data_IF_302800095297
#
_entry.id   IF_302800095297
#
_cell.length_a   1.000
_cell.length_b   1.000
_cell.length_c   1.000
_cell.angle_alpha   90.00
_cell.angle_beta   90.00
_cell.angle_gamma   90.00
#
_symmetry.space_group_name_H-M   'P 1'
#
loop_
_entity.id
_entity.type
_entity.pdbx_description
1 polymer ?
#
# COMPACT_ATOMS: atom_id res chain seq x y z
N UNK A 1 8.96 32.80 11.88
CA UNK A 1 8.58 31.24 11.58
C UNK A 1 7.08 31.41 11.23
N UNK A 2 6.73 30.83 9.99
CA UNK A 2 5.53 30.65 9.54
C UNK A 2 4.60 30.32 10.59
N UNK A 3 3.08 30.39 10.64
CA UNK A 3 2.48 29.56 11.79
C UNK A 3 2.60 27.91 11.37
N UNK A 4 2.66 26.83 9.96
CA UNK A 4 3.09 25.76 9.91
C UNK A 4 4.09 25.45 10.66
N UNK A 5 5.37 25.99 10.74
CA UNK A 5 6.67 25.37 11.50
C UNK A 5 6.43 25.87 12.81
N UNK A 6 5.61 26.77 13.30
CA UNK A 6 5.20 26.37 14.56
C UNK A 6 4.65 25.26 15.18
N UNK A 7 3.69 25.24 14.00
CA UNK A 7 2.51 23.72 14.47
C UNK A 7 3.33 23.02 13.84
N UNK A 8 4.45 21.90 13.33
CA UNK A 8 5.28 21.04 13.39
C UNK A 8 6.37 20.93 14.28
N UNK A 9 6.58 22.12 15.34
CA UNK A 9 7.42 22.48 16.19
C UNK A 9 7.07 22.03 17.23
N UNK A 10 5.96 22.56 17.90
CA UNK A 10 4.92 21.40 18.65
C UNK A 10 4.71 19.99 17.92
N UNK A 11 4.37 19.56 17.22
CA UNK A 11 3.89 18.44 17.08
C UNK A 11 5.39 17.47 17.51
N UNK A 12 6.66 17.71 16.88
CA UNK A 12 7.75 17.40 17.29
C UNK A 12 8.21 17.26 18.93
N UNK A 13 7.84 18.12 19.76
CA UNK A 13 7.60 17.96 20.93
C UNK A 13 7.25 17.36 21.74
N UNK A 14 6.36 16.40 20.96
CA UNK A 14 5.35 15.46 21.77
C UNK A 14 3.61 16.37 21.50
N UNK A 15 3.97 17.09 21.34
CA UNK A 15 1.99 17.41 21.48
C UNK A 15 1.24 16.83 20.15
N UNK A 16 1.74 16.54 19.77
CA UNK A 16 1.30 15.37 18.32
C UNK A 16 -0.14 15.46 17.77
N UNK A 17 -1.45 15.17 18.41
CA UNK A 17 -2.81 15.16 18.38
C UNK A 17 -3.05 17.00 18.72
N UNK A 18 -2.54 17.60 19.64
CA UNK A 18 -2.83 19.34 19.20
C UNK A 18 -2.63 19.97 18.30
N UNK A 19 -1.43 19.73 17.62
CA UNK A 19 -0.68 19.91 16.96
C UNK A 19 -1.85 19.74 15.74
N UNK A 20 -1.72 18.79 15.49
CA UNK A 20 -2.36 17.74 14.54
C UNK A 20 -4.04 18.54 13.89
N UNK A 21 -4.36 18.69 15.23
CA UNK A 21 -6.40 18.90 15.28
C UNK A 21 -5.96 21.10 15.06
N UNK A 22 -5.05 21.41 15.13
CA UNK A 22 -4.72 22.50 15.09
C UNK A 22 -4.42 23.05 13.35
N UNK A 23 -3.73 22.34 12.87
CA UNK A 23 -3.43 21.92 11.13
C UNK A 23 -4.64 21.79 10.52
N UNK A 24 -5.26 20.77 11.06
CA UNK A 24 -6.63 20.47 10.41
C UNK A 24 -7.88 22.15 10.31
N UNK A 25 -7.62 22.76 11.55
CA UNK A 25 -8.41 23.81 11.89
C UNK A 25 -8.11 24.61 11.01
N UNK A 26 -6.69 25.30 10.96
CA UNK A 26 -6.24 26.18 10.04
C UNK A 26 -7.08 25.72 8.15
N UNK A 27 -6.73 24.73 7.63
CA UNK A 27 -7.04 24.06 6.38
C UNK A 27 -8.09 24.29 6.09
N UNK A 28 -8.86 23.90 7.33
CA UNK A 28 -10.99 25.11 7.44
C UNK A 28 -11.35 26.42 6.00
N UNK A 29 -10.11 27.28 6.52
CA UNK A 29 -10.02 28.50 6.02
C UNK A 29 -8.69 28.68 5.39
N UNK A 30 -7.62 27.70 4.83
CA UNK A 30 -6.88 27.21 4.20
C UNK A 30 -6.92 28.69 2.53
N UNK A 31 -5.76 29.18 3.26
CA UNK A 31 -5.54 30.17 1.64
C UNK A 31 -4.43 29.43 0.49
N UNK A 32 -4.23 29.71 -0.96
CA UNK A 32 -3.16 29.11 -1.50
C UNK A 32 -2.13 28.96 -1.15
N UNK A 33 -1.17 29.68 -0.33
CA UNK A 33 -0.20 29.68 0.09
C UNK A 33 0.13 28.31 1.15
N UNK A 34 -1.00 28.04 2.16
CA UNK A 34 -1.23 26.99 2.94
C UNK A 34 -1.12 25.51 2.59
N UNK A 35 -1.72 25.93 0.84
CA UNK A 35 -2.24 24.18 0.42
C UNK A 35 -0.68 24.11 -0.78
N UNK A 36 0.14 25.22 -0.80
CA UNK A 36 1.75 24.99 -1.37
C UNK A 36 2.24 24.69 -0.42
N UNK A 37 2.10 25.27 0.81
CA UNK A 37 2.99 24.37 1.80
C UNK A 37 2.60 23.21 2.36
N UNK A 38 1.21 22.44 2.58
CA UNK A 38 0.91 21.32 2.84
C UNK A 38 1.49 20.26 1.76
N UNK A 39 1.31 20.82 0.21
CA UNK A 39 2.26 19.61 -0.67
C UNK A 39 3.48 19.77 -0.59
N UNK A 40 4.09 21.05 -0.57
CA UNK A 40 5.89 21.07 -0.47
C UNK A 40 6.31 19.77 0.96
N UNK A 41 5.48 20.07 2.29
CA UNK A 41 5.33 19.62 3.32
C UNK A 41 5.27 17.59 3.44
N UNK A 42 5.02 17.32 1.98
CA UNK A 42 4.43 15.85 1.83
C UNK A 42 5.36 15.38 1.33
N UNK A 43 6.32 16.27 0.48
CA UNK A 43 7.55 16.16 -0.59
C UNK A 43 9.04 16.13 0.64
N UNK A 44 8.88 16.78 1.98
CA UNK A 44 9.42 16.63 2.96
C UNK A 44 9.72 15.60 3.72
N UNK A 45 10.99 15.10 4.01
CA UNK A 45 11.23 13.58 4.69
C UNK A 45 10.79 14.10 6.37
N UNK A 46 10.98 15.02 6.65
CA UNK A 46 10.40 15.21 8.56
C UNK A 46 8.58 15.81 8.23
N UNK A 47 8.41 16.60 7.68
CA UNK A 47 6.77 17.47 7.47
C UNK A 47 6.00 16.67 7.35
N UNK A 48 6.15 15.52 6.20
CA UNK A 48 5.50 14.87 5.87
C UNK A 48 4.30 13.93 7.01
N UNK A 49 5.09 14.34 7.80
CA UNK A 49 4.70 13.05 9.03
C UNK A 49 3.81 13.60 10.35
N UNK A 50 3.92 15.13 10.37
CA UNK A 50 2.60 16.09 10.56
C UNK A 50 1.48 16.04 9.60
N UNK A 51 1.56 16.44 8.20
CA UNK A 51 0.50 16.36 7.19
C UNK A 51 -0.09 15.31 7.44
N UNK A 52 0.55 13.83 7.27
CA UNK A 52 -0.22 12.90 7.78
C UNK A 52 -0.99 12.71 8.78
N UNK A 53 -0.67 13.05 9.59
CA UNK A 53 -0.90 13.42 11.33
C UNK A 53 -2.62 14.65 11.18
N UNK A 54 -2.29 15.29 10.22
CA UNK A 54 -3.68 16.42 10.55
C UNK A 54 -4.73 15.76 9.64
N UNK A 55 -4.75 15.01 8.32
CA UNK A 55 -5.73 13.45 7.93
C UNK A 55 -5.80 12.63 8.61
N UNK A 56 -5.24 12.05 9.62
CA UNK A 56 -6.05 11.41 10.57
C UNK A 56 -7.18 11.70 11.35
N UNK A 57 -7.13 13.15 11.52
CA UNK A 57 -8.28 13.35 12.41
C UNK A 57 -9.84 13.91 11.21
N UNK A 58 -9.44 13.66 10.38
CA UNK A 58 -10.70 14.05 9.04
C UNK A 58 -10.00 13.77 8.14
N UNK A 59 -11.47 14.36 6.75
CA UNK A 59 -11.33 13.68 5.74
C UNK A 59 -10.03 14.65 4.47
N UNK A 60 -9.26 13.87 4.13
CA UNK A 60 -8.37 14.26 2.99
C UNK A 60 -9.23 15.16 1.85
N UNK A 61 -8.38 16.30 1.57
CA UNK A 61 -8.99 17.09 0.32
C UNK A 61 -8.63 16.65 -1.29
N UNK A 62 -9.89 16.50 -2.01
CA UNK A 62 -9.27 15.87 -3.07
C UNK A 62 -8.18 16.53 -4.15
N UNK A 63 -7.78 17.55 -4.10
CA UNK A 63 -6.68 18.32 -4.16
C UNK A 63 -5.05 17.62 -3.56
N UNK A 64 -5.18 16.73 -2.55
CA UNK A 64 -3.88 16.09 -1.73
C UNK A 64 -4.05 14.35 -2.37
N UNK A 65 -5.20 13.84 -3.22
CA UNK A 65 -5.13 12.54 -3.13
C UNK A 65 -4.06 12.25 -3.82
N UNK A 66 -3.59 12.60 -5.27
CA UNK A 66 -2.12 11.98 -5.84
C UNK A 66 -0.84 12.54 -4.64
N UNK A 67 -0.86 13.72 -4.44
CA UNK A 67 0.62 13.68 -3.24
C UNK A 67 0.41 12.95 -2.13
N UNK A 68 -0.58 12.70 -1.47
CA UNK A 68 -0.65 11.84 -0.66
C UNK A 68 0.11 10.81 -0.88
N UNK A 69 -0.46 10.33 -2.16
CA UNK A 69 -0.41 8.37 -2.37
C UNK A 69 1.05 8.56 -3.17
N UNK A 70 1.25 9.32 -3.53
CA UNK A 70 2.70 9.60 -3.77
C UNK A 70 3.74 9.76 -2.47
N UNK A 71 3.27 10.38 -1.77
CA UNK A 71 4.40 10.57 -0.26
C UNK A 71 4.27 8.77 0.25
N UNK A 72 3.11 8.21 -0.19
CA UNK A 72 2.87 6.47 0.54
C UNK A 72 4.36 5.72 -0.47
N UNK A 73 4.21 6.15 -1.48
CA UNK A 73 4.88 5.52 -2.92
C UNK A 73 6.07 5.65 -2.18
N UNK A 74 6.67 7.11 -2.14
CA UNK A 74 8.06 6.76 -1.99
C UNK A 74 8.84 6.69 -0.17
N UNK A 75 8.05 6.25 0.74
CA UNK A 75 8.30 6.04 2.26
C UNK A 75 8.56 4.57 1.70
N UNK A 76 10.07 4.79 2.19
CA UNK A 76 10.90 3.51 2.20
C UNK A 76 10.89 2.53 2.91
N UNK A 77 10.05 2.63 4.53
CA UNK A 77 9.35 1.57 5.46
C UNK A 77 7.48 1.11 4.82
N UNK A 78 8.07 0.22 4.63
CA UNK A 78 6.53 -0.37 4.78
C UNK A 78 5.27 -0.09 5.53
N UNK A 79 5.54 0.02 6.93
CA UNK A 79 5.17 -0.14 7.93
C UNK A 79 4.36 1.79 8.47
N UNK A 80 5.23 2.57 7.79
CA UNK A 80 5.32 3.60 7.96
C UNK A 80 4.40 4.38 6.33
N UNK A 81 4.29 3.85 5.58
CA UNK A 81 3.50 4.11 4.32
C UNK A 81 2.34 4.24 4.84
N UNK A 82 1.69 2.99 5.57
CA UNK A 82 0.04 3.08 6.23
C UNK A 82 -0.28 4.62 6.30
N UNK A 83 0.51 5.35 7.11
CA UNK A 83 0.02 6.93 7.13
C UNK A 83 -0.82 7.85 6.50
N UNK A 84 -0.47 7.60 4.89
CA UNK A 84 -0.86 8.10 3.84
C UNK A 84 -1.94 7.24 3.53
N UNK A 85 -1.89 5.79 2.81
CA UNK A 85 -2.55 4.86 2.32
C UNK A 85 -4.22 5.41 3.07
N UNK A 86 -4.07 4.85 4.09
CA UNK A 86 -5.56 4.75 5.45
C UNK A 86 -6.46 5.86 5.32
N UNK A 87 -5.83 7.43 5.53
CA UNK A 87 -6.43 8.40 5.00
C UNK A 87 -7.26 8.67 3.30
N UNK A 88 -6.55 7.89 2.89
CA UNK A 88 -7.12 7.98 1.45
C UNK A 88 -7.67 7.10 1.08
N UNK A 89 -8.15 6.14 1.76
CA UNK A 89 -9.11 4.41 1.52
C UNK A 89 -10.15 5.63 2.72
N UNK A 90 -10.07 5.68 3.60
CA UNK A 90 -11.26 6.30 4.51
C UNK A 90 -12.35 7.37 3.52
N UNK A 91 -11.22 8.29 2.93
CA UNK A 91 -12.13 9.35 2.84
C UNK A 91 -12.62 9.00 0.90
N UNK A 92 -11.63 8.52 0.15
CA UNK A 92 -11.80 7.73 -1.49
C UNK A 92 -12.50 6.32 -1.24
N UNK A 93 -12.60 5.85 -0.41
CA UNK A 93 -12.75 4.38 -0.70
C UNK A 93 -11.28 3.31 -1.37
N UNK A 94 -11.87 2.34 -1.32
CA UNK A 94 -10.96 1.49 -1.75
C UNK A 94 -10.32 1.13 -3.22
N UNK A 95 -11.61 1.19 -3.95
CA UNK A 95 -11.61 1.50 -5.31
C UNK A 95 -10.45 2.38 -5.90
N UNK A 96 -10.50 3.93 -5.56
CA UNK A 96 -10.06 5.17 -6.37
C UNK A 96 -8.42 4.58 -5.76
N UNK A 97 -8.32 4.48 -4.88
CA UNK A 97 -7.30 4.34 -4.15
C UNK A 97 -6.34 3.02 -5.39
N UNK A 98 -6.71 1.62 -5.09
CA UNK A 98 -6.27 0.96 -5.32
C UNK A 98 -6.16 0.62 -7.41
N UNK A 99 -7.04 1.51 -7.79
CA UNK A 99 -6.62 1.84 -9.07
C UNK A 99 -5.55 2.68 -9.54
N UNK A 100 -5.65 4.04 -8.57
CA UNK A 100 -4.37 4.55 -8.79
C UNK A 100 -3.20 4.12 -8.63
N UNK A 101 -2.99 3.11 -7.47
CA UNK A 101 -1.63 2.08 -7.01
C UNK A 101 -1.82 1.04 -8.47
N UNK A 102 -2.40 0.59 -8.93
CA UNK A 102 -2.51 -0.10 -9.84
C UNK A 102 -2.02 0.78 -11.03
N UNK A 103 -2.43 1.11 -11.46
CA UNK A 103 -2.19 2.37 -12.60
C UNK A 103 -0.48 2.59 -12.24
N UNK A 104 0.57 2.78 -11.25
CA UNK A 104 1.78 2.85 -10.79
C UNK A 104 2.53 1.43 -10.87
N UNK A 105 1.96 0.55 -10.92
CA UNK A 105 2.74 -0.65 -10.81
C UNK A 105 2.43 -1.04 -11.84
N UNK A 106 1.80 -1.01 -12.83
CA UNK A 106 1.66 -1.37 -14.70
C UNK A 106 2.93 0.12 -14.92
N UNK A 107 2.93 0.86 -14.27
CA UNK A 107 4.24 1.79 -14.89
C UNK A 107 5.62 1.18 -15.69
N UNK A 108 7.08 1.81 -15.71
CA UNK A 108 7.87 1.35 -15.78
C UNK A 108 9.19 1.73 -14.61
N UNK A 109 8.79 2.32 -13.52
CA UNK A 109 9.70 3.10 -12.73
C UNK A 109 9.70 1.99 -11.73
N UNK A 110 10.96 1.45 -11.67
CA UNK A 110 10.73 -0.15 -10.46
C UNK A 110 10.83 0.34 -8.79
N UNK A 111 11.41 1.34 -8.82
CA UNK A 111 10.86 2.32 -7.47
C UNK A 111 9.95 2.97 -6.97
N UNK A 112 8.95 3.21 -8.00
CA UNK A 112 7.56 3.74 -7.91
C UNK A 112 6.47 1.96 -8.15
N UNK A 113 7.25 1.08 -8.74
CA UNK A 113 6.39 0.20 -8.60
C UNK A 113 6.56 -0.34 -7.15
N UNK A 114 8.15 -0.72 -6.81
CA UNK A 114 8.13 -1.33 -5.23
C UNK A 114 7.45 -0.60 -4.16
N UNK A 115 7.37 0.85 -4.42
CA UNK A 115 6.75 1.58 -3.26
C UNK A 115 5.36 1.56 -3.44
N UNK A 116 4.76 1.47 -4.90
CA UNK A 116 2.72 1.18 -5.17
C UNK A 116 2.12 -0.42 -4.34
N UNK A 117 3.75 -1.34 -4.65
CA UNK A 117 3.14 -2.71 -4.24
C UNK A 117 2.72 -2.47 -3.04
N UNK A 118 4.16 -1.87 -1.66
CA UNK A 118 3.93 -1.67 -0.67
C UNK A 118 2.43 -0.92 0.01
N UNK A 119 2.45 -0.15 -0.83
CA UNK A 119 1.09 0.95 0.10
C UNK A 119 -0.49 -0.28 -0.71
N UNK A 120 -0.25 -0.93 -1.59
CA UNK A 120 -1.21 -1.78 -2.05
C UNK A 120 -1.66 -2.90 -0.58
N UNK A 121 -0.81 -3.34 -0.02
CA UNK A 121 -0.34 -3.96 1.33
C UNK A 121 -2.03 -2.97 1.76
N UNK A 122 -1.60 -2.13 2.36
CA UNK A 122 -2.71 -1.64 3.15
C UNK A 122 -4.04 -1.02 3.13
N UNK A 123 -3.81 -0.59 1.45
CA UNK A 123 -4.92 -0.21 0.55
C UNK A 123 -5.87 -1.87 0.41
N UNK A 124 -5.82 -2.94 1.27
CA UNK A 124 -6.62 -4.16 1.39
C UNK A 124 -7.94 -4.17 1.85
N UNK A 125 -9.32 -4.38 1.11
CA UNK A 125 -10.34 -4.48 2.11
C UNK A 125 -10.48 -5.61 2.70
N UNK A 126 -10.72 -5.10 4.35
CA UNK A 126 -10.90 -6.43 5.02
C UNK A 126 -12.11 -6.59 5.73
N UNK A 127 -12.91 -8.02 5.49
CA UNK A 127 -13.76 -8.23 5.50
C UNK A 127 -14.38 -8.49 6.66
N UNK A 128 -15.07 -7.41 7.70
CA UNK A 128 -15.19 -7.43 8.72
C UNK A 128 -16.67 -8.17 9.37
N UNK A 129 -16.73 -9.39 9.93
CA UNK A 129 -17.61 -9.95 10.12
C UNK A 129 -18.07 -10.00 11.42
N UNK A 130 -19.87 -9.68 11.71
CA UNK A 130 -20.25 -9.43 13.03
C UNK A 130 -20.43 -11.13 13.84
N UNK A 131 -18.81 -11.07 14.35
CA UNK A 131 -18.31 -12.27 15.12
C UNK A 131 -16.98 -12.80 15.42
N UNK A 132 -16.84 -13.56 16.64
CA UNK A 132 -15.46 -14.05 16.10
C UNK A 132 -15.57 -15.35 15.65
N UNK A 133 -16.05 -15.51 14.67
CA UNK A 133 -16.08 -17.03 13.91
C UNK A 133 -15.05 -16.95 13.09
N UNK A 134 -14.19 -18.09 12.90
CA UNK A 134 -13.04 -17.60 12.24
C UNK A 134 -13.71 -18.60 11.15
N UNK A 135 -15.02 -19.35 10.92
CA UNK A 135 -15.55 -20.06 9.41
C UNK A 135 -16.81 -18.94 8.86
N UNK A 136 -16.79 -17.56 9.35
CA UNK A 136 -17.50 -16.82 8.68
C UNK A 136 -16.89 -16.35 7.44
N UNK A 137 -18.01 -16.64 5.81
CA UNK A 137 -18.24 -16.57 4.50
C UNK A 137 -18.53 -15.21 4.43
N UNK A 138 -18.56 -14.82 3.23
CA UNK A 138 -18.79 -13.96 2.56
C UNK A 138 -20.41 -13.74 2.64
N UNK A 139 -20.84 -14.85 3.03
CA UNK A 139 -22.06 -15.49 2.82
C UNK A 139 -22.74 -14.85 4.05
N UNK A 140 -22.45 -14.96 4.96
CA UNK A 140 -22.48 -14.23 6.13
C UNK A 140 -22.17 -12.92 6.73
N UNK A 141 -21.68 -12.26 5.92
CA UNK A 141 -21.34 -10.62 5.63
C UNK A 141 -22.85 -9.87 5.22
N UNK A 142 -23.42 -8.36 5.86
CA UNK A 142 -24.54 -7.88 5.31
C UNK A 142 -24.40 -7.69 3.81
N UNK A 143 -25.90 -7.72 3.15
CA UNK A 143 -25.93 -7.41 1.43
C UNK A 143 -25.31 -6.02 1.43
N UNK A 144 -24.95 -5.04 1.73
CA UNK A 144 -24.08 -3.75 2.04
C UNK A 144 -22.72 -3.83 1.86
N UNK A 145 -21.81 -4.80 2.65
CA UNK A 145 -20.33 -5.33 2.53
C UNK A 145 -20.84 -6.52 1.42
N UNK A 146 -21.46 -7.37 1.02
CA UNK A 146 -21.17 -8.51 0.12
C UNK A 146 -21.36 -7.19 -1.22
N UNK A 147 -21.98 -6.45 -1.72
CA UNK A 147 -22.37 -5.81 -2.35
C UNK A 147 -20.78 -4.82 -2.72
N UNK A 148 -20.19 -4.22 -1.61
CA UNK A 148 -19.07 -2.94 -1.76
C UNK A 148 -18.19 -4.03 -2.18
N UNK A 149 -17.63 -5.73 -2.13
CA UNK A 149 -16.78 -6.62 -2.16
C UNK A 149 -17.04 -7.46 -3.29
N UNK A 150 -18.48 -7.39 -4.01
CA UNK A 150 -18.21 -7.89 -5.16
C UNK A 150 -18.01 -6.92 -5.95
N UNK A 151 -18.37 -5.44 -5.98
CA UNK A 151 -17.64 -4.11 -6.55
C UNK A 151 -16.49 -4.17 -6.83
N UNK A 152 -15.69 -4.42 -5.89
CA UNK A 152 -14.51 -4.87 -6.00
C UNK A 152 -13.21 -5.83 -6.99
N UNK A 153 -14.58 -6.89 -7.55
CA UNK A 153 -13.48 -7.92 -7.66
C UNK A 153 -13.00 -7.75 -9.26
N UNK A 154 -13.22 -6.74 -10.23
CA UNK A 154 -12.46 -6.49 -11.35
C UNK A 154 -10.87 -5.54 -10.31
N UNK A 155 -11.29 -5.41 -9.77
CA UNK A 155 -10.11 -4.66 -9.11
C UNK A 155 -8.81 -5.37 -8.55
N UNK A 156 -9.61 -6.39 -7.91
CA UNK A 156 -8.81 -7.77 -7.34
C UNK A 156 -8.32 -8.68 -8.23
N UNK A 157 -9.28 -8.91 -9.32
CA UNK A 157 -8.41 -9.70 -10.51
C UNK A 157 -7.49 -8.80 -11.62
N UNK A 158 -7.40 -7.48 -11.56
CA UNK A 158 -6.70 -6.51 -12.23
C UNK A 158 -5.50 -6.38 -11.55
N UNK A 159 -5.29 -6.72 -10.00
CA UNK A 159 -4.38 -6.66 -9.00
C UNK A 159 -3.52 -8.12 -9.20
N UNK A 160 -4.20 -9.05 -8.97
CA UNK A 160 -3.86 -10.52 -9.38
C UNK A 160 -3.35 -10.99 -10.60
N UNK A 161 -3.58 -10.28 -11.44
CA UNK A 161 -3.20 -10.29 -12.68
C UNK A 161 -2.08 -9.73 -13.23
N UNK A 162 -1.83 -8.42 -12.53
CA UNK A 162 -0.66 -7.43 -12.40
C UNK A 162 0.50 -7.77 -12.30
N UNK A 163 0.21 -8.12 -11.06
CA UNK A 163 1.46 -8.88 -9.88
C UNK A 163 2.02 -10.13 -10.39
N UNK A 164 1.26 -10.94 -10.92
CA UNK A 164 1.93 -11.94 -11.43
C UNK A 164 2.42 -11.86 -12.92
N UNK A 165 2.03 -10.50 -13.51
CA UNK A 165 2.50 -10.16 -14.75
C UNK A 165 4.08 -9.47 -14.79
N UNK A 166 3.90 -8.38 -13.62
CA UNK A 166 5.38 -8.17 -12.93
C UNK A 166 6.04 -8.43 -12.71
N UNK A 167 5.80 -9.38 -11.72
CA UNK A 167 6.75 -10.28 -10.97
C UNK A 167 7.85 -11.23 -12.10
N UNK A 168 7.08 -11.95 -13.13
CA UNK A 168 7.55 -12.54 -13.96
C UNK A 168 8.43 -11.78 -14.35
N UNK A 169 8.20 -10.24 -15.26
CA UNK A 169 8.77 -9.69 -16.73
C UNK A 169 9.76 -8.93 -15.50
N UNK A 170 9.53 -8.71 -14.51
CA UNK A 170 10.55 -7.80 -14.37
C UNK A 170 11.21 -7.81 -12.97
N UNK A 171 12.86 -7.18 -13.39
CA UNK A 171 14.19 -8.07 -12.65
C UNK A 171 14.44 -7.48 -11.69
N UNK A 172 14.16 -6.33 -10.87
CA UNK A 172 14.17 -5.78 -9.85
C UNK A 172 14.29 -6.45 -8.35
N UNK A 173 15.30 -6.60 -7.74
CA UNK A 173 14.72 -7.46 -6.63
C UNK A 173 13.78 -6.37 -5.33
N UNK A 174 14.05 -5.51 -5.30
CA UNK A 174 12.98 -4.94 -4.83
C UNK A 174 11.32 -5.18 -5.00
N UNK A 175 10.76 -4.50 -6.74
CA UNK A 175 9.48 -5.62 -6.63
C UNK A 175 9.53 -6.83 -6.22
N UNK A 176 10.28 -7.47 -7.15
CA UNK A 176 10.22 -9.15 -6.62
C UNK A 176 9.87 -9.50 -5.19
N UNK A 177 10.33 -8.86 -4.00
CA UNK A 177 10.41 -8.77 -2.57
C UNK A 177 8.97 -8.48 -2.17
N UNK A 178 8.77 -7.04 -2.49
CA UNK A 178 7.48 -6.48 -2.34
C UNK A 178 6.29 -7.95 -2.92
N UNK A 179 6.35 -8.21 -3.81
CA UNK A 179 5.44 -8.93 -4.90
C UNK A 179 4.63 -10.29 -4.51
N UNK A 180 6.36 -10.79 -3.78
CA UNK A 180 6.28 -12.38 -3.94
C UNK A 180 5.70 -12.93 -2.67
N UNK A 181 5.45 -11.49 -1.17
CA UNK A 181 4.71 -12.02 -0.12
C UNK A 181 3.06 -11.91 -0.33
N UNK A 182 3.15 -11.44 -1.71
CA UNK A 182 1.16 -11.75 -1.74
C UNK A 182 0.70 -12.56 -2.76
N UNK A 183 1.93 -13.02 -3.96
CA UNK A 183 1.69 -13.30 -5.05
C UNK A 183 0.81 -14.77 -4.91
N UNK A 184 -0.39 -14.81 -5.73
CA UNK A 184 -1.08 -16.03 -5.71
C UNK A 184 -0.43 -17.54 -6.57
N UNK A 185 -0.12 -18.44 -6.46
CA UNK A 185 0.46 -19.67 -7.09
C UNK A 185 -0.32 -20.64 -7.05
N UNK A 186 -1.78 -20.54 -7.37
CA UNK A 186 -2.64 -21.35 -7.69
C UNK A 186 -2.99 -20.85 -9.00
N UNK A 187 -2.69 -21.73 -10.05
CA UNK A 187 -3.26 -21.61 -11.28
C UNK A 187 -4.29 -21.86 -12.06
N UNK A 188 -5.51 -22.05 -10.73
CA UNK A 188 -6.74 -21.98 -11.29
C UNK A 188 -7.39 -20.81 -10.58
N UNK A 189 -6.32 -19.47 -10.16
CA UNK A 189 -6.77 -18.35 -9.72
C UNK A 189 -6.19 -17.44 -11.01
N UNK A 190 -6.15 -17.55 -12.30
CA UNK A 190 -5.87 -16.82 -13.36
C UNK A 190 -6.25 -17.16 -14.52
N UNK A 191 -6.41 -16.39 -15.38
CA UNK A 191 -6.88 -16.36 -16.58
C UNK A 191 -6.17 -17.22 -17.52
N UNK A 192 -6.32 -18.22 -18.86
CA UNK A 192 -6.14 -19.24 -19.33
C UNK A 192 -4.75 -18.74 -19.97
N UNK A 193 -4.56 -17.24 -20.15
CA UNK A 193 -3.60 -17.02 -20.81
C UNK A 193 -2.36 -16.46 -19.68
N UNK A 194 -2.93 -15.91 -18.47
CA UNK A 194 -1.80 -16.02 -17.21
C UNK A 194 -1.42 -17.30 -16.56
N UNK A 195 -1.90 -18.25 -16.89
CA UNK A 195 -1.39 -19.68 -15.83
C UNK A 195 -0.01 -20.10 -16.27
N UNK A 196 0.24 -19.91 -17.69
CA UNK A 196 1.62 -20.44 -17.85
C UNK A 196 2.38 -19.68 -17.06
N UNK A 197 2.19 -18.41 -16.57
CA UNK A 197 3.28 -17.65 -15.91
C UNK A 197 3.28 -18.41 -14.49
N UNK A 198 2.60 -18.75 -14.08
CA UNK A 198 2.28 -19.52 -12.16
C UNK A 198 3.45 -20.08 -12.37
N UNK A 199 3.87 -21.76 -13.08
CA UNK A 199 5.03 -22.06 -12.89
C UNK A 199 6.64 -21.41 -13.32
N UNK A 200 6.55 -20.25 -14.08
CA UNK A 200 7.52 -19.61 -14.48
C UNK A 200 7.52 -18.75 -13.08
N UNK A 201 7.19 -17.98 -12.46
CA UNK A 201 7.32 -17.79 -11.37
C UNK A 201 7.77 -18.10 -10.36
N UNK A 202 6.85 -19.59 -10.06
CA UNK A 202 7.59 -20.53 -9.06
C UNK A 202 9.27 -20.60 -9.63
N UNK A 203 9.65 -20.96 -10.78
CA UNK A 203 10.87 -21.46 -11.31
C UNK A 203 11.85 -20.05 -10.71
N UNK A 204 11.54 -19.31 -11.05
CA UNK A 204 12.54 -17.70 -11.19
C UNK A 204 12.54 -17.36 -9.54
N UNK A 205 11.14 -17.25 -8.81
CA UNK A 205 11.74 -17.41 -7.39
C UNK A 205 12.43 -18.03 -6.54
N UNK A 206 12.74 -20.28 -6.68
CA UNK A 206 13.11 -20.92 -6.34
C UNK A 206 14.50 -20.45 -7.16
N UNK A 207 14.83 -20.20 -8.17
CA UNK A 207 16.40 -20.05 -8.77
C UNK A 207 17.29 -18.56 -8.37
N UNK A 208 16.16 -17.25 -7.94
CA UNK A 208 16.41 -16.05 -7.59
C UNK A 208 18.02 -16.41 -6.75
N UNK A 209 18.34 -15.21 -7.04
CA UNK A 209 20.00 -14.66 -6.08
C UNK A 209 19.71 -14.52 -4.36
N UNK A 210 18.45 -13.38 -4.46
CA UNK A 210 17.88 -13.40 -2.78
C UNK A 210 16.70 -14.56 -2.01
N UNK A 211 17.91 -14.79 -1.31
CA UNK A 211 17.05 -15.87 0.19
C UNK A 211 15.52 -15.29 0.08
N UNK A 212 15.61 -14.22 0.52
CA UNK A 212 13.98 -13.73 0.84
C UNK A 212 12.98 -14.40 -0.14
N UNK A 213 13.14 -14.04 -0.97
CA UNK A 213 12.50 -14.54 -2.58
C UNK A 213 12.40 -15.80 -2.48
N UNK A 214 13.49 -17.00 -2.37
CA UNK A 214 13.33 -18.31 -2.34
C UNK A 214 12.70 -18.61 -1.75
N UNK A 215 12.92 -18.59 -0.14
CA UNK A 215 12.19 -18.71 0.84
C UNK A 215 10.85 -18.42 1.28
N UNK A 216 10.29 -17.51 0.44
CA UNK A 216 8.71 -16.88 0.39
C UNK A 216 8.12 -17.69 -0.29
N UNK A 217 8.61 -18.15 -1.72
CA UNK A 217 8.06 -18.61 -2.28
C UNK A 217 7.58 -20.44 -2.16
N UNK A 218 8.71 -21.13 -1.40
CA UNK A 218 8.22 -22.31 -0.72
C UNK A 218 7.41 -22.30 0.45
N UNK A 219 6.87 -20.83 1.14
CA UNK A 219 6.31 -20.91 2.61
C UNK A 219 4.69 -21.15 1.88
N UNK A 220 4.61 -20.05 0.22
CA UNK A 220 3.33 -19.73 -0.15
C UNK A 220 3.15 -21.44 -0.64
N UNK A 221 3.78 -22.32 -1.61
CA UNK A 221 3.78 -23.73 -1.83
C UNK A 221 3.76 -24.72 -0.59
N UNK A 222 3.46 -24.39 1.03
CA UNK A 222 2.96 -24.93 2.36
C UNK A 222 3.98 -26.04 2.54
N UNK A 223 5.34 -24.96 2.53
CA UNK A 223 6.38 -25.80 3.15
C UNK A 223 6.66 -25.71 4.38
N UNK A 224 5.69 -26.06 5.35
CA UNK A 224 5.64 -25.46 6.64
C UNK A 224 7.41 -26.26 7.70
N UNK A 225 7.95 -26.62 7.26
CA UNK A 225 9.56 -26.84 7.73
C UNK A 225 10.36 -25.50 7.56
N UNK A 226 9.97 -24.06 6.78
CA UNK A 226 10.41 -22.82 6.46
C UNK A 226 9.38 -22.10 7.43
N UNK A 227 9.08 -22.35 8.54
CA UNK A 227 8.12 -21.24 9.20
C UNK A 227 9.42 -21.24 9.98
N UNK A 228 10.37 -20.61 10.00
CA UNK A 228 11.75 -20.18 10.36
C UNK A 228 11.37 -18.63 10.75
N UNK A 229 12.31 -17.83 10.98
CA UNK A 229 12.77 -16.70 11.48
C UNK A 229 12.55 -15.79 9.62
N UNK A 230 11.79 -15.06 8.94
CA UNK A 230 12.33 -14.71 7.82
C UNK A 230 13.69 -13.94 7.59
N UNK A 231 14.38 -14.54 6.60
CA UNK A 231 15.63 -13.77 5.77
C UNK A 231 15.70 -12.02 5.92
N UNK A 232 16.32 -11.58 6.10
CA UNK A 232 16.66 -10.58 5.81
C UNK A 232 16.57 -10.13 4.46
N UNK A 233 15.93 -9.53 4.15
CA UNK A 233 15.41 -8.34 2.66
C UNK A 233 16.99 -7.87 2.44
N UNK A 234 17.69 -8.40 2.27
CA UNK A 234 19.14 -7.63 1.36
C UNK A 234 18.61 -6.55 0.50
N UNK A 235 19.21 -5.19 0.60
CA UNK A 235 19.25 -3.94 -0.01
C UNK A 235 19.42 -4.34 -1.47
N UNK A 236 18.80 -4.01 -2.68
CA UNK A 236 19.33 -4.06 -3.79
C UNK A 236 21.02 -3.50 -3.67
N UNK A 237 21.53 -4.60 -4.55
CA UNK A 237 22.96 -3.76 -4.67
C UNK A 237 23.18 -3.15 -5.87
N UNK A 238 23.06 -1.85 -6.18
CA UNK A 238 22.67 -1.09 -7.06
C UNK A 238 23.95 -0.91 -8.28
#
# INVERSE_FOLDING_TARGET
MNDWDQLVSEFESGMQDAAARAGYRKLQNASEADWHWVVAALEDETQKWFVSAVFRVGPVPQRLFETMLQAAIQEVDPDSNRQFVLPCVKTFGYRKVNAFLLDVVEGDDDSEIAGAVAALYWAKMVLEFAGNDPECTLEDATLEFQKAFLELNDVWERKRNTFLSVFVNNNNVSVRQQIISVLNLDESAYPAELRPLVPRAIEIARTHADEYIRHRVEVQLGNERLLRPLPNREPSQE
#
